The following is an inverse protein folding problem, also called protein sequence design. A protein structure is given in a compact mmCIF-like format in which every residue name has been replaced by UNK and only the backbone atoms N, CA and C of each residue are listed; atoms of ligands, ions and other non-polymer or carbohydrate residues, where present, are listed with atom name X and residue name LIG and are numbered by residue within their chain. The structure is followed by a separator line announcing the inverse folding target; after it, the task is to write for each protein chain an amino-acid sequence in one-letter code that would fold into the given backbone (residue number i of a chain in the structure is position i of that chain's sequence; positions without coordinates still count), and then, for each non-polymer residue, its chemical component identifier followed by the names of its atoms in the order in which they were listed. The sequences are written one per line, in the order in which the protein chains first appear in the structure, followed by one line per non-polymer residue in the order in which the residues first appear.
data_IF_163313386331
#
_entry.id   IF_163313386331
#
_cell.length_a   1.000
_cell.length_b   1.000
_cell.length_c   1.000
_cell.angle_alpha   90.00
_cell.angle_beta   90.00
_cell.angle_gamma   90.00
#
_symmetry.space_group_name_H-M   'P 1'
#
loop_
_entity.id
_entity.type
_entity.pdbx_description
1 polymer ?
#
# COMPACT_ATOMS: atom_id res chain seq x y z
N UNK A 1 -19.83 -49.13 -20.15
CA UNK A 1 -20.64 -47.85 -20.65
C UNK A 1 -20.73 -46.89 -19.41
N UNK A 2 -19.66 -46.05 -18.66
CA UNK A 2 -19.04 -45.20 -17.72
C UNK A 2 -19.77 -43.55 -18.32
N UNK A 3 -20.83 -43.57 -18.45
CA UNK A 3 -21.58 -42.43 -18.34
C UNK A 3 -20.60 -40.93 -17.80
N UNK A 4 -19.62 -40.70 -18.46
CA UNK A 4 -18.91 -39.20 -17.46
C UNK A 4 -20.43 -37.94 -17.11
N UNK A 5 -20.67 -37.96 -15.99
CA UNK A 5 -22.09 -37.01 -16.17
C UNK A 5 -21.33 -35.70 -16.45
N UNK A 6 -22.49 -35.08 -17.60
CA UNK A 6 -21.72 -33.31 -17.75
C UNK A 6 -22.51 -32.23 -16.63
N UNK A 7 -21.26 -31.41 -15.78
CA UNK A 7 -21.97 -30.47 -14.70
C UNK A 7 -22.04 -29.17 -15.87
N UNK A 8 -22.53 -28.28 -15.51
CA UNK A 8 -22.99 -27.42 -15.60
C UNK A 8 -22.05 -26.59 -15.01
N UNK A 9 -21.50 -24.94 -16.25
CA UNK A 9 -20.49 -24.22 -15.43
C UNK A 9 -21.34 -22.90 -14.61
N UNK A 10 -20.77 -22.68 -13.17
CA UNK A 10 -21.59 -21.82 -12.36
C UNK A 10 -21.19 -20.22 -13.04
N UNK A 11 -20.34 -20.18 -14.06
CA UNK A 11 -20.41 -18.75 -14.63
C UNK A 11 -20.55 -18.48 -15.85
N UNK A 12 -20.48 -19.37 -16.50
CA UNK A 12 -20.96 -19.42 -18.12
C UNK A 12 -22.29 -20.13 -18.41
N UNK A 13 -22.76 -20.84 -17.75
CA UNK A 13 -23.95 -22.13 -18.25
C UNK A 13 -23.96 -23.30 -19.06
N UNK A 14 -22.35 -23.18 -20.03
CA UNK A 14 -22.01 -24.04 -20.35
C UNK A 14 -21.96 -25.53 -20.14
N UNK A 15 -22.65 -26.66 -20.50
CA UNK A 15 -21.91 -28.02 -19.57
C UNK A 15 -20.31 -28.33 -19.96
N UNK A 16 -19.78 -28.52 -19.11
CA UNK A 16 -18.34 -29.36 -19.19
C UNK A 16 -18.24 -30.34 -18.46
N UNK A 17 -17.07 -31.51 -19.53
CA UNK A 17 -16.73 -32.78 -18.74
C UNK A 17 -15.81 -32.78 -17.73
N UNK A 18 -15.67 -34.22 -17.25
CA UNK A 18 -14.35 -34.17 -15.97
C UNK A 18 -12.94 -33.90 -17.21
N UNK A 19 -12.09 -33.65 -16.65
CA UNK A 19 -10.52 -33.81 -17.28
C UNK A 19 -9.88 -34.98 -17.06
N UNK A 20 -8.90 -35.56 -18.04
CA UNK A 20 -8.45 -36.88 -17.35
C UNK A 20 -7.54 -36.65 -15.88
N UNK A 21 -6.95 -35.50 -16.32
CA UNK A 21 -6.00 -35.35 -14.74
C UNK A 21 -6.93 -35.30 -13.64
N UNK A 22 -8.45 -34.88 -13.81
CA UNK A 22 -8.81 -34.48 -12.15
C UNK A 22 -9.17 -36.31 -11.64
N UNK A 23 -8.33 -35.90 -10.43
CA UNK A 23 -9.11 -37.12 -9.14
C UNK A 23 -10.99 -36.80 -9.07
N UNK A 24 -11.83 -38.06 -8.84
CA UNK A 24 -12.57 -38.46 -8.83
C UNK A 24 -13.41 -37.16 -7.93
N UNK A 25 -12.72 -36.75 -6.57
CA UNK A 25 -12.96 -35.50 -5.61
C UNK A 25 -12.96 -34.46 -6.36
N UNK A 26 -12.02 -34.02 -7.28
CA UNK A 26 -11.47 -32.73 -7.41
C UNK A 26 -12.78 -32.34 -8.70
N UNK A 27 -13.34 -33.57 -9.19
CA UNK A 27 -14.37 -33.35 -10.40
C UNK A 27 -15.51 -33.01 -9.33
N UNK A 28 -15.54 -33.90 -8.04
CA UNK A 28 -17.32 -33.65 -7.10
C UNK A 28 -16.98 -32.03 -6.98
N UNK A 29 -16.24 -31.50 -6.57
CA UNK A 29 -15.97 -30.31 -5.94
C UNK A 29 -16.00 -28.72 -7.03
N UNK A 30 -15.56 -29.33 -8.48
CA UNK A 30 -15.64 -28.48 -9.60
C UNK A 30 -16.79 -27.84 -10.04
N UNK A 31 -16.77 -26.35 -10.01
CA UNK A 31 -17.80 -25.63 -10.48
C UNK A 31 -17.78 -24.74 -11.53
N UNK A 32 -16.53 -24.91 -12.60
CA UNK A 32 -16.08 -24.05 -13.94
C UNK A 32 -15.61 -24.77 -14.64
N UNK A 33 -16.24 -24.55 -15.84
CA UNK A 33 -15.38 -25.22 -16.87
C UNK A 33 -14.14 -24.84 -17.15
N UNK A 34 -13.51 -23.96 -16.71
CA UNK A 34 -11.94 -22.97 -16.85
C UNK A 34 -11.90 -22.06 -16.11
N UNK A 35 -10.04 -21.87 -15.59
CA UNK A 35 -9.58 -20.82 -15.08
C UNK A 35 -10.21 -19.45 -15.27
N UNK A 36 -10.37 -19.26 -16.89
CA UNK A 36 -11.01 -18.19 -16.77
C UNK A 36 -12.44 -17.81 -15.89
N UNK A 37 -13.32 -19.02 -16.18
CA UNK A 37 -14.54 -18.63 -15.57
C UNK A 37 -14.98 -18.48 -13.91
N UNK A 38 -13.85 -19.46 -13.34
CA UNK A 38 -13.51 -19.45 -12.15
C UNK A 38 -12.81 -18.28 -11.85
N UNK A 39 -11.89 -17.34 -12.82
CA UNK A 39 -11.83 -16.14 -12.29
C UNK A 39 -12.77 -15.13 -12.35
N UNK A 40 -14.02 -14.79 -13.31
CA UNK A 40 -15.03 -14.23 -13.53
C UNK A 40 -15.67 -14.37 -13.13
N UNK A 41 -16.09 -15.32 -11.85
CA UNK A 41 -16.88 -15.67 -11.01
C UNK A 41 -16.88 -15.29 -9.36
N UNK A 42 -15.50 -14.37 -9.92
CA UNK A 42 -15.31 -14.00 -8.43
C UNK A 42 -15.33 -12.81 -8.25
N UNK A 43 -16.03 -12.20 -7.11
CA UNK A 43 -16.53 -11.12 -6.39
C UNK A 43 -14.95 -10.10 -6.62
N UNK A 44 -14.87 -9.36 -7.43
CA UNK A 44 -14.00 -7.86 -7.24
C UNK A 44 -14.03 -7.17 -5.83
N UNK A 45 -13.82 -7.36 -4.51
CA UNK A 45 -14.22 -6.88 -3.25
C UNK A 45 -13.61 -5.23 -3.64
N UNK A 46 -13.88 -4.30 -3.50
CA UNK A 46 -13.85 -3.02 -3.51
C UNK A 46 -12.18 -2.78 -2.65
N UNK A 47 -11.39 -1.61 -3.01
CA UNK A 47 -9.89 -1.63 -2.28
C UNK A 47 -10.53 -0.98 -1.17
N UNK A 48 -11.53 0.04 -0.52
CA UNK A 48 -12.17 0.30 0.60
C UNK A 48 -12.28 -0.61 1.40
N UNK A 49 -12.81 -1.48 1.10
CA UNK A 49 -13.40 -2.84 1.50
C UNK A 49 -12.62 -3.73 2.23
N UNK A 50 -11.67 -3.80 1.51
CA UNK A 50 -10.41 -4.43 1.56
C UNK A 50 -9.62 -4.03 3.03
N UNK A 51 -9.44 -2.29 2.74
CA UNK A 51 -8.74 -1.90 3.50
C UNK A 51 -9.22 -1.37 4.86
N UNK A 52 -10.38 -1.75 5.50
CA UNK A 52 -11.33 -2.14 6.47
C UNK A 52 -10.85 -3.56 7.29
N UNK A 53 -10.94 -4.48 6.67
CA UNK A 53 -10.68 -5.53 7.05
C UNK A 53 -9.33 -5.66 7.97
N UNK A 54 -8.04 -4.91 7.52
CA UNK A 54 -7.28 -4.91 8.29
C UNK A 54 -6.90 -3.34 9.07
N UNK A 55 -7.40 -2.85 9.81
CA UNK A 55 -7.95 -1.71 10.86
C UNK A 55 -8.30 -2.03 11.74
N UNK A 56 -7.25 -1.75 13.01
CA UNK A 56 -8.22 -1.94 14.15
C UNK A 56 -8.22 -0.39 14.85
N UNK A 57 -9.34 -0.06 14.78
CA UNK A 57 -9.81 1.59 15.28
C UNK A 57 -9.49 1.32 16.50
N UNK A 58 -8.94 2.23 17.08
CA UNK A 58 -8.36 2.59 18.45
C UNK A 58 -9.77 4.10 18.78
N UNK A 59 -10.52 3.83 19.90
CA UNK A 59 -10.94 5.55 20.71
C UNK A 59 -9.93 6.58 20.75
N UNK A 60 -10.86 7.19 20.43
CA UNK A 60 -9.97 9.02 20.77
C UNK A 60 -9.31 9.21 20.00
N UNK A 61 -7.86 10.07 20.29
CA UNK A 61 -7.17 10.17 19.31
C UNK A 61 -6.00 9.20 19.50
N UNK A 62 -6.16 8.29 19.25
CA UNK A 62 -5.07 6.66 19.06
C UNK A 62 -4.73 6.13 17.52
N UNK A 63 -3.18 6.12 17.53
CA UNK A 63 -3.26 5.27 16.76
C UNK A 63 -4.16 4.02 16.04
N UNK A 64 -4.87 3.71 15.17
CA UNK A 64 -5.28 2.97 14.30
C UNK A 64 -4.05 1.26 13.44
N UNK A 65 -3.89 0.40 14.02
CA UNK A 65 -3.19 -0.44 13.86
C UNK A 65 -3.47 -0.70 12.56
N UNK A 66 -2.46 -0.79 11.69
CA UNK A 66 -2.46 -1.87 10.29
C UNK A 66 -2.39 -3.06 10.97
N UNK A 67 -2.83 -4.55 10.36
CA UNK A 67 -2.91 -5.69 10.82
C UNK A 67 -2.53 -6.74 9.25
N UNK A 68 -2.33 -5.84 8.32
CA UNK A 68 -2.04 -6.10 7.02
C UNK A 68 -0.65 -6.76 6.71
N UNK A 69 -0.13 -6.60 5.48
CA UNK A 69 1.56 -6.37 5.43
C UNK A 69 1.76 -5.21 5.19
N UNK A 70 3.21 -5.06 5.78
CA UNK A 70 4.09 -4.08 5.86
C UNK A 70 5.32 -4.59 5.09
N UNK A 71 5.97 -2.69 4.89
CA UNK A 71 7.08 -3.44 3.98
C UNK A 71 8.26 -2.74 5.41
N UNK A 72 9.40 -3.35 4.83
CA UNK A 72 10.77 -3.17 5.40
C UNK A 72 11.04 -2.16 6.58
N UNK A 73 10.51 -0.97 6.27
CA UNK A 73 10.45 0.10 7.40
C UNK A 73 9.00 0.13 8.08
N UNK A 74 8.32 -0.91 8.30
CA UNK A 74 6.93 -0.51 8.83
C UNK A 74 5.98 0.03 8.51
N UNK A 75 5.89 0.29 7.06
CA UNK A 75 4.57 0.98 6.22
C UNK A 75 3.36 -0.33 5.82
N UNK A 76 2.46 -0.33 6.36
CA UNK A 76 1.19 -0.17 5.80
C UNK A 76 1.22 -0.87 4.47
N UNK A 77 0.78 -1.93 3.72
CA UNK A 77 0.73 -1.91 1.99
C UNK A 77 -0.47 -2.98 1.97
N UNK A 78 -1.02 -2.26 1.32
CA UNK A 78 -2.41 -3.33 0.06
C UNK A 78 -2.27 -3.57 -1.41
N UNK A 79 -2.69 -4.52 -1.77
CA UNK A 79 -2.26 -4.82 -3.33
C UNK A 79 -4.16 -4.40 -3.89
N UNK A 80 -3.97 -3.76 -5.15
CA UNK A 80 -4.82 -2.77 -5.94
C UNK A 80 -5.19 -4.36 -6.50
N UNK A 81 -5.08 -5.16 -6.79
CA UNK A 81 -5.90 -6.35 -7.57
C UNK A 81 -4.98 -7.68 -7.87
N UNK A 82 -6.04 -8.10 -8.78
CA UNK A 82 -4.94 -9.84 -9.04
C UNK A 82 -4.13 -9.55 -10.99
N UNK A 83 -3.84 -8.70 -11.15
CA UNK A 83 -3.65 -7.87 -12.36
C UNK A 83 -2.19 -7.36 -12.26
N UNK A 84 -1.13 -7.89 -13.64
CA UNK A 84 0.18 -8.03 -13.54
C UNK A 84 0.39 -6.51 -14.22
N UNK A 85 1.13 -5.58 -13.79
CA UNK A 85 2.19 -5.41 -12.49
C UNK A 85 1.74 -5.36 -11.26
N UNK A 86 1.82 -6.32 -10.49
CA UNK A 86 1.09 -6.44 -8.84
C UNK A 86 1.23 -4.73 -8.53
N UNK A 87 0.41 -4.19 -8.16
CA UNK A 87 0.82 -2.60 -7.70
C UNK A 87 0.31 -3.11 -6.11
N UNK A 88 1.21 -2.65 -5.69
CA UNK A 88 0.84 -2.11 -3.41
C UNK A 88 0.47 -0.64 -3.38
N UNK A 89 -0.69 -0.09 -3.12
CA UNK A 89 -0.31 0.84 -2.67
C UNK A 89 -0.21 0.89 -0.72
N UNK A 90 0.48 2.10 -0.65
CA UNK A 90 0.64 2.65 1.20
C UNK A 90 -0.93 2.71 1.96
N UNK A 91 -1.18 1.82 3.14
CA UNK A 91 -2.64 2.30 3.61
C UNK A 91 -2.78 3.10 3.91
N UNK A 92 -1.82 4.15 4.78
CA UNK A 92 -1.50 5.57 4.96
C UNK A 92 -2.23 6.34 4.43
N UNK A 93 -1.78 6.38 2.92
CA UNK A 93 -1.98 6.95 1.74
C UNK A 93 -3.72 6.95 1.39
N UNK A 94 -3.80 5.78 0.94
CA UNK A 94 -5.03 4.93 1.16
C UNK A 94 -6.08 5.64 2.24
N UNK A 95 -5.96 5.45 3.42
CA UNK A 95 -6.74 6.03 4.39
C UNK A 95 -7.06 7.69 4.35
N UNK A 96 -5.59 8.44 4.35
CA UNK A 96 -5.90 9.62 3.79
C UNK A 96 -6.79 9.99 2.59
N UNK A 97 -6.86 9.15 1.66
CA UNK A 97 -7.33 9.68 0.46
C UNK A 97 -8.91 9.52 0.45
N UNK A 98 -9.29 8.51 1.49
CA UNK A 98 -10.96 7.70 2.07
C UNK A 98 -11.13 9.15 2.24
N UNK A 99 -10.65 9.66 3.48
CA UNK A 99 -11.07 11.03 4.32
C UNK A 99 -11.17 12.19 3.61
N UNK A 100 -10.05 12.90 2.83
CA UNK A 100 -9.06 13.98 2.54
C UNK A 100 -9.83 14.37 0.98
N UNK A 101 -9.52 13.76 0.20
CA UNK A 101 -9.53 13.24 -1.28
C UNK A 101 -8.10 12.95 -1.63
N UNK A 102 -8.08 13.08 -2.64
CA UNK A 102 -6.68 13.02 -3.49
C UNK A 102 -5.25 13.47 -3.52
N UNK A 103 -4.01 13.11 -2.96
CA UNK A 103 -3.04 13.55 -2.75
C UNK A 103 -2.37 14.21 -4.03
N UNK A 104 -2.12 15.61 -3.95
CA UNK A 104 -1.66 16.76 -4.71
C UNK A 104 -0.62 15.76 -5.71
N UNK A 105 -0.39 16.28 -6.80
CA UNK A 105 0.96 15.67 -7.26
C UNK A 105 2.20 16.34 -6.59
N UNK A 106 3.14 15.31 -6.37
CA UNK A 106 4.36 15.21 -5.44
C UNK A 106 4.46 15.50 -4.16
N UNK A 107 3.24 15.78 -3.47
CA UNK A 107 3.35 15.32 -1.77
C UNK A 107 3.06 14.41 -1.55
N UNK A 108 3.85 14.18 -0.13
CA UNK A 108 3.81 12.76 0.73
C UNK A 108 2.93 12.86 1.75
N UNK A 109 2.56 11.88 2.70
CA UNK A 109 1.59 11.70 3.44
C UNK A 109 2.74 11.86 4.47
N UNK A 110 2.63 12.24 5.75
CA UNK A 110 3.49 12.48 7.18
C UNK A 110 2.65 12.08 8.14
N UNK A 111 3.08 11.11 8.98
CA UNK A 111 2.59 11.05 10.09
C UNK A 111 2.88 12.01 11.44
N UNK A 112 1.40 12.27 11.98
CA UNK A 112 2.14 13.31 13.23
C UNK A 112 2.24 12.73 14.89
N UNK A 113 2.20 11.22 14.23
CA UNK A 113 2.29 10.23 15.42
C UNK A 113 3.42 9.67 15.48
N UNK A 114 4.26 9.70 14.32
CA UNK A 114 6.09 9.23 13.96
C UNK A 114 5.76 7.68 14.25
N UNK A 115 4.77 7.13 14.20
CA UNK A 115 4.27 5.29 14.03
C UNK A 115 3.85 5.16 12.43
N UNK A 116 4.34 4.29 11.74
CA UNK A 116 4.83 4.10 10.39
C UNK A 116 3.27 2.92 9.58
N UNK A 117 3.25 2.15 10.91
CA UNK A 117 1.98 1.18 11.22
C UNK A 117 0.68 2.10 11.60
N UNK A 118 0.56 3.50 11.93
CA UNK A 118 -0.66 3.94 12.18
C UNK A 118 -1.53 4.56 10.55
N UNK A 119 -2.45 3.96 10.50
CA UNK A 119 -3.32 4.50 9.47
C UNK A 119 -4.79 5.57 10.23
N UNK A 120 -4.80 5.89 11.18
CA UNK A 120 -5.72 6.64 11.41
C UNK A 120 -5.84 8.23 10.86
N UNK A 121 -7.16 8.60 9.79
CA UNK A 121 -6.32 9.92 9.36
C UNK A 121 -6.49 11.06 9.84
N UNK A 122 -6.89 10.92 10.94
CA UNK A 122 -6.33 12.63 12.06
C UNK A 122 -5.02 12.45 12.37
N UNK A 123 -3.95 11.63 12.12
CA UNK A 123 -3.10 11.73 12.54
C UNK A 123 -1.83 11.38 11.23
N UNK A 124 -2.78 11.66 10.23
CA UNK A 124 -2.26 11.97 8.46
C UNK A 124 -2.04 13.55 8.00
N UNK A 125 -1.28 13.84 7.57
CA UNK A 125 -1.25 15.06 7.09
C UNK A 125 -0.64 14.92 5.73
N UNK A 126 -0.90 16.05 4.69
CA UNK A 126 -0.21 16.19 3.46
C UNK A 126 0.98 17.02 3.59
N UNK A 127 2.00 16.46 3.27
CA UNK A 127 3.09 17.71 2.75
C UNK A 127 4.39 17.52 1.62
N UNK A 128 5.38 18.57 1.65
CA UNK A 128 6.04 18.61 0.93
C UNK A 128 7.22 17.35 0.96
N UNK A 129 8.08 16.93 0.11
CA UNK A 129 9.18 15.91 0.13
C UNK A 129 10.16 17.24 1.23
N UNK A 130 10.05 18.59 0.90
CA UNK A 130 10.89 19.20 1.81
C UNK A 130 10.62 19.51 3.12
N UNK A 131 9.49 19.35 3.51
CA UNK A 131 8.80 20.09 4.54
C UNK A 131 9.38 18.46 5.55
N UNK A 132 9.09 16.92 4.77
CA UNK A 132 9.31 15.83 5.69
C UNK A 132 10.69 15.60 5.70
N UNK A 133 11.66 16.10 4.95
CA UNK A 133 13.08 16.26 5.05
C UNK A 133 13.50 17.14 6.19
N UNK A 134 12.92 18.48 6.03
CA UNK A 134 13.19 19.42 7.22
C UNK A 134 12.49 18.65 8.69
N UNK A 135 11.49 17.93 8.74
CA UNK A 135 11.10 17.30 9.94
C UNK A 135 12.17 15.74 10.31
N UNK A 136 12.65 15.75 9.41
CA UNK A 136 13.72 14.13 9.31
C UNK A 136 14.75 15.13 10.13
N UNK A 137 15.08 15.96 9.49
CA UNK A 137 16.34 16.91 10.01
C UNK A 137 16.39 17.32 11.65
N UNK A 138 15.16 18.10 11.88
CA UNK A 138 15.00 18.36 12.98
C UNK A 138 14.89 17.42 14.62
N UNK A 139 13.97 16.41 13.95
CA UNK A 139 14.44 15.19 14.71
C UNK A 139 15.19 14.00 14.70
N UNK A 140 16.40 14.79 14.46
CA UNK A 140 17.62 13.83 14.06
C UNK A 140 17.33 12.12 13.73
N UNK A 141 16.04 12.20 12.68
CA UNK A 141 15.86 10.52 11.77
C UNK A 141 16.66 10.68 10.89
N UNK A 142 18.00 11.28 9.83
CA UNK A 142 18.62 11.36 9.01
C UNK A 142 19.92 10.15 9.42
N UNK A 143 20.28 9.55 8.08
CA UNK A 143 21.14 8.77 8.70
C UNK A 143 22.79 9.40 8.54
N UNK A 144 23.21 8.78 9.51
CA UNK A 144 24.57 9.51 9.50
C UNK A 144 25.60 10.13 8.13
N UNK A 145 25.13 9.45 6.75
CA UNK A 145 25.72 9.46 5.53
C UNK A 145 25.13 10.77 5.21
N UNK A 146 23.75 10.86 5.18
CA UNK A 146 22.83 11.92 4.99
C UNK A 146 23.32 13.50 5.93
N UNK A 147 24.00 13.39 7.08
CA UNK A 147 24.22 14.34 8.10
C UNK A 147 25.67 14.48 7.26
N UNK A 148 26.69 13.37 7.14
CA UNK A 148 27.86 14.17 6.38
C UNK A 148 27.69 14.57 4.89
N UNK A 149 26.52 14.66 4.14
CA UNK A 149 26.40 15.40 3.35
C UNK A 149 25.76 16.93 3.93
N UNK A 150 25.02 16.84 5.14
CA UNK A 150 25.09 18.21 5.84
C UNK A 150 26.18 19.12 6.11
N UNK A 151 26.57 19.72 5.81
CA UNK A 151 27.85 20.43 5.72
C UNK A 151 29.04 20.13 6.89
N UNK A 152 30.08 19.78 6.58
CA UNK A 152 31.50 20.09 7.69
C UNK A 152 31.74 21.71 7.55
N UNK A 153 31.49 22.16 8.81
CA UNK A 153 31.92 23.42 9.17
C UNK A 153 31.21 24.73 9.59
N UNK A 154 30.45 24.64 10.06
CA UNK A 154 29.98 25.70 10.75
C UNK A 154 29.49 25.19 12.13
N UNK A 155 29.86 25.88 13.05
CA UNK A 155 29.27 26.30 14.57
C UNK A 155 27.83 26.67 14.77
N UNK A 156 27.09 26.38 15.20
CA UNK A 156 25.66 26.82 15.74
C UNK A 156 24.44 26.71 15.17
N UNK A 157 24.67 26.00 14.05
CA UNK A 157 22.91 25.92 13.24
C UNK A 157 22.40 24.87 12.74
N UNK A 158 21.41 24.33 13.75
CA UNK A 158 20.63 22.92 13.83
C UNK A 158 19.57 22.95 12.73
N UNK A 159 19.76 22.33 11.34
CA UNK A 159 18.80 22.63 10.15
C UNK A 159 18.90 23.38 9.01
N UNK A 160 20.32 23.65 8.84
CA UNK A 160 20.68 24.21 7.68
C UNK A 160 20.28 23.00 6.46
N UNK A 161 19.62 23.40 5.43
CA UNK A 161 19.43 22.25 4.24
C UNK A 161 20.65 22.75 2.65
N UNK A 162 20.49 22.14 2.12
CA UNK A 162 21.85 22.80 1.12
C UNK A 162 21.54 24.30 0.35
N UNK A 163 23.03 24.81 0.46
CA UNK A 163 22.88 25.82 -0.56
C UNK A 163 21.99 24.96 -2.27
N UNK A 164 21.63 26.05 -2.20
CA UNK A 164 21.16 26.03 -3.94
C UNK A 164 21.95 26.67 -4.86
N UNK A 165 21.64 25.44 -5.98
CA UNK A 165 22.60 25.70 -6.78
C UNK A 165 23.02 27.21 -7.61
N UNK A 166 22.03 28.67 -7.28
CA UNK A 166 21.97 29.68 -7.29
C UNK A 166 23.38 30.52 -6.41
N UNK A 167 23.46 29.92 -5.45
CA UNK A 167 24.36 30.49 -3.89
C UNK A 167 25.85 29.64 -4.22
N UNK A 168 25.91 28.44 -5.39
CA UNK A 168 26.94 27.98 -5.37
C UNK A 168 27.57 28.71 -6.42
N UNK A 169 26.97 29.00 -7.62
CA UNK A 169 27.43 30.25 -8.25
C UNK A 169 27.77 31.39 -8.34
N UNK A 170 27.48 31.84 -7.46
CA UNK A 170 27.78 33.32 -6.61
C UNK A 170 29.40 33.94 -5.87
N UNK A 171 29.86 32.02 -5.43
CA UNK A 171 30.57 32.00 -4.21
C UNK A 171 32.02 31.43 -5.21
N UNK A 172 32.37 31.22 -6.46
CA UNK A 172 33.13 30.88 -7.51
C UNK A 172 33.77 31.70 -8.41
#
# INVERSE_FOLDING_TARGET
MSGSVNRICHACGQSFEKRQRDSADQWSKRRYCSPTCSNSSKEVIPLHIRFWKYVKKSTGNKCWAWTGATDQHGYGKIGVGRRIPKQDLKAHRLSYEMRFGPIQNGNVICHACDNPNCVNPNHLFEGTQKDNMQDASRKGRLNPKSMENLRPGKKGIVGAGPLSNKEIKTNA
#
